data_IF_095768733686
#
_entry.id   IF_095768733686
#
_cell.length_a   1.000
_cell.length_b   1.000
_cell.length_c   1.000
_cell.angle_alpha   90.00
_cell.angle_beta   90.00
_cell.angle_gamma   90.00
#
_symmetry.space_group_name_H-M   'P 1'
#
loop_
_entity.id
_entity.type
_entity.pdbx_description
1 polymer ?
#
# COMPACT_ATOMS: atom_id res chain seq x y z
N UNK A 1 44.77 -2.31 4.00
CA UNK A 1 43.93 -3.63 4.14
C UNK A 1 44.11 -3.54 5.35
N UNK A 2 44.97 -3.68 6.52
CA UNK A 2 44.94 -3.94 7.84
C UNK A 2 43.62 -3.00 8.85
N UNK A 3 43.37 -2.32 8.29
CA UNK A 3 42.03 -1.59 8.91
C UNK A 3 40.73 -2.53 8.40
N UNK A 4 40.90 -2.96 7.39
CA UNK A 4 39.37 -3.68 6.84
C UNK A 4 39.16 -4.69 7.01
N UNK A 5 40.26 -5.56 7.27
CA UNK A 5 40.14 -7.21 8.06
C UNK A 5 39.75 -7.03 9.88
N UNK A 6 40.46 -5.93 10.46
CA UNK A 6 39.78 -5.41 11.55
C UNK A 6 38.11 -4.74 12.04
N UNK A 7 38.25 -4.09 10.53
CA UNK A 7 36.77 -3.81 10.74
C UNK A 7 35.11 -5.16 10.68
N UNK A 8 36.10 -5.68 9.48
CA UNK A 8 35.50 -7.04 9.44
C UNK A 8 35.07 -8.24 10.45
N UNK A 9 36.49 -8.43 11.39
CA UNK A 9 36.45 -9.10 12.51
C UNK A 9 35.77 -8.32 13.82
N UNK A 10 35.43 -7.10 13.70
CA UNK A 10 34.42 -6.58 14.67
C UNK A 10 33.15 -6.20 14.49
N UNK A 11 32.56 -6.28 12.76
CA UNK A 11 31.54 -6.66 12.72
C UNK A 11 31.15 -7.92 12.90
N UNK A 12 31.85 -8.90 12.71
CA UNK A 12 31.16 -10.31 12.39
C UNK A 12 30.86 -10.34 13.98
N UNK A 13 32.24 -10.31 15.18
CA UNK A 13 31.75 -10.27 16.28
C UNK A 13 30.48 -10.26 16.97
N UNK A 14 30.55 -8.75 16.57
CA UNK A 14 28.95 -7.90 17.14
C UNK A 14 28.14 -8.64 16.27
N UNK A 15 27.68 -9.14 15.64
CA UNK A 15 26.20 -9.67 14.78
C UNK A 15 26.23 -11.04 15.03
N UNK A 16 26.95 -12.14 16.37
CA UNK A 16 27.29 -13.36 16.07
C UNK A 16 25.74 -14.52 16.84
N UNK A 17 25.27 -13.52 17.16
CA UNK A 17 23.61 -13.90 17.76
C UNK A 17 22.55 -13.69 16.98
N UNK A 18 22.33 -13.26 16.01
CA UNK A 18 21.15 -12.68 14.87
C UNK A 18 21.64 -13.30 13.28
N UNK A 19 21.36 -13.77 13.00
CA UNK A 19 21.26 -14.43 11.51
C UNK A 19 21.05 -13.16 10.47
N UNK A 20 19.78 -12.46 11.01
CA UNK A 20 19.58 -11.18 10.05
C UNK A 20 21.05 -10.27 9.80
N UNK A 21 21.33 -9.68 11.41
CA UNK A 21 22.37 -8.75 11.48
C UNK A 21 23.37 -9.38 11.44
N UNK A 22 24.12 -10.44 10.77
CA UNK A 22 25.11 -11.22 10.21
C UNK A 22 24.93 -11.40 8.96
N UNK A 23 23.76 -11.54 8.34
CA UNK A 23 23.50 -11.16 7.14
C UNK A 23 24.15 -9.60 5.96
N UNK A 24 23.23 -8.76 6.99
CA UNK A 24 23.44 -7.04 6.29
C UNK A 24 25.05 -7.24 6.67
N UNK A 25 25.62 -7.93 7.60
CA UNK A 25 27.07 -7.38 8.35
C UNK A 25 28.05 -7.98 6.75
N UNK A 26 27.69 -9.30 5.91
CA UNK A 26 28.15 -9.26 4.87
C UNK A 26 28.51 -8.85 3.36
N UNK A 27 26.74 -8.42 3.48
CA UNK A 27 26.70 -7.22 2.39
C UNK A 27 26.93 -6.15 2.31
N UNK A 28 27.48 -5.55 3.92
CA UNK A 28 28.16 -4.10 4.37
C UNK A 28 29.66 -4.53 3.81
N UNK A 29 30.03 -5.83 4.43
CA UNK A 29 31.79 -5.80 3.62
C UNK A 29 31.63 -6.33 2.34
N UNK A 30 30.73 -6.76 1.22
CA UNK A 30 30.64 -6.68 0.31
C UNK A 30 30.95 -5.29 -0.28
N UNK A 31 29.80 -4.64 0.26
CA UNK A 31 30.17 -3.07 -0.46
C UNK A 31 31.45 -2.32 -0.36
N UNK A 32 32.47 -2.48 0.83
CA UNK A 32 33.35 -2.15 1.72
C UNK A 32 34.57 -2.82 0.69
N UNK A 33 34.47 -4.25 0.17
CA UNK A 33 35.62 -5.13 -0.82
C UNK A 33 35.14 -4.43 -1.71
N UNK A 34 34.35 -3.97 -2.69
CA UNK A 34 34.33 -3.76 -4.07
C UNK A 34 35.00 -2.15 -3.62
N UNK A 35 34.71 -1.47 -2.84
CA UNK A 35 35.35 0.36 -3.34
C UNK A 35 36.65 -0.38 -3.09
N UNK A 36 37.33 -1.14 -2.56
CA UNK A 36 38.72 -1.25 -2.62
C UNK A 36 38.70 -2.41 -4.00
N UNK A 37 38.23 -2.57 -4.45
CA UNK A 37 38.65 -3.83 -5.77
C UNK A 37 39.05 -4.90 -5.34
N UNK A 38 38.81 -5.38 -4.04
CA UNK A 38 38.76 -7.04 -3.32
C UNK A 38 37.81 -7.43 -4.01
N UNK A 39 37.84 -7.96 -5.32
CA UNK A 39 36.47 -9.05 -5.74
C UNK A 39 36.63 -10.43 -5.16
N UNK A 40 37.41 -11.10 -4.20
CA UNK A 40 37.94 -12.26 -4.03
C UNK A 40 36.93 -12.02 -2.64
N UNK A 41 37.19 -11.09 -1.81
CA UNK A 41 36.54 -11.06 -0.33
C UNK A 41 35.36 -10.40 -0.49
N UNK A 42 34.87 -9.68 -2.27
CA UNK A 42 33.52 -9.50 -2.04
C UNK A 42 32.72 -10.79 -2.23
N UNK A 43 33.20 -11.17 -2.92
CA UNK A 43 32.95 -13.06 -3.72
C UNK A 43 32.33 -13.62 -2.73
N UNK A 44 33.27 -13.68 -1.25
CA UNK A 44 33.34 -14.78 -0.10
C UNK A 44 32.16 -14.36 0.53
N UNK A 45 31.59 -12.80 1.00
CA UNK A 45 31.14 -12.38 1.12
C UNK A 45 29.35 -12.51 1.15
N UNK A 46 29.41 -12.02 0.02
CA UNK A 46 27.78 -12.34 -0.81
C UNK A 46 27.64 -13.77 -0.94
N UNK A 47 29.08 -14.79 -1.00
CA UNK A 47 28.49 -16.34 -0.78
C UNK A 47 28.39 -16.77 0.63
N UNK A 48 28.84 -15.98 1.70
CA UNK A 48 28.51 -15.91 3.29
C UNK A 48 26.95 -15.43 3.09
N UNK A 49 26.49 -14.66 2.66
CA UNK A 49 25.01 -13.57 3.10
C UNK A 49 24.37 -14.77 2.66
N UNK A 50 24.61 -15.59 1.00
CA UNK A 50 23.49 -16.36 0.31
C UNK A 50 23.56 -17.35 1.08
N UNK A 51 24.46 -17.89 1.85
CA UNK A 51 24.54 -19.29 2.27
C UNK A 51 23.34 -18.91 3.76
N UNK A 52 23.28 -17.67 4.24
CA UNK A 52 22.06 -17.45 5.30
C UNK A 52 20.69 -17.28 5.32
N UNK A 53 20.70 -16.44 4.01
CA UNK A 53 19.51 -16.28 3.63
C UNK A 53 18.86 -16.77 1.55
N UNK A 54 18.53 -18.30 1.85
CA UNK A 54 18.26 -18.64 0.81
C UNK A 54 17.12 -18.00 0.01
N UNK A 55 16.12 -17.09 0.63
CA UNK A 55 15.25 -16.48 -0.23
C UNK A 55 16.27 -15.48 -1.22
N UNK A 56 17.53 -14.95 -1.03
CA UNK A 56 18.27 -13.97 -1.85
C UNK A 56 19.17 -14.72 -2.22
N UNK A 57 19.64 -16.31 -2.93
CA UNK A 57 20.21 -16.41 -3.57
C UNK A 57 20.82 -16.63 -4.58
N UNK A 58 19.32 -16.25 -5.53
CA UNK A 58 18.96 -15.86 -6.94
C UNK A 58 19.69 -14.50 -6.63
N UNK A 59 19.43 -13.44 -6.11
CA UNK A 59 19.90 -11.96 -5.77
C UNK A 59 21.23 -11.86 -6.06
N UNK A 60 21.86 -12.51 -5.10
CA UNK A 60 23.14 -12.70 -4.99
C UNK A 60 24.01 -13.38 -5.80
N UNK A 61 23.84 -14.58 -6.59
CA UNK A 61 24.17 -15.04 -7.77
C UNK A 61 24.32 -13.84 -8.91
N UNK A 62 23.15 -12.89 -9.18
CA UNK A 62 22.98 -12.33 -10.23
C UNK A 62 24.27 -11.23 -9.83
N UNK A 63 24.00 -10.64 -8.41
CA UNK A 63 25.15 -9.77 -7.68
C UNK A 63 26.91 -10.24 -8.36
N UNK A 64 26.75 -11.31 -8.01
CA UNK A 64 28.21 -11.95 -8.51
C UNK A 64 28.27 -12.07 -9.97
N UNK A 65 27.54 -12.10 -10.64
CA UNK A 65 27.45 -11.98 -12.36
C UNK A 65 27.68 -10.71 -12.73
N UNK A 66 27.22 -9.68 -12.23
CA UNK A 66 27.19 -8.44 -12.68
C UNK A 66 28.72 -8.11 -12.32
N UNK A 67 28.97 -8.40 -11.15
CA UNK A 67 30.94 -7.76 -10.71
C UNK A 67 31.41 -8.69 -11.74
N UNK A 68 31.32 -9.40 -12.02
CA UNK A 68 32.43 -10.09 -12.95
C UNK A 68 32.66 -9.90 -13.81
N UNK A 69 31.16 -9.51 -14.85
CA UNK A 69 31.00 -8.68 -16.31
C UNK A 69 31.63 -7.68 -16.32
N UNK A 70 31.90 -6.68 -15.23
CA UNK A 70 32.44 -5.22 -15.36
C UNK A 70 34.06 -5.50 -14.99
N UNK A 71 34.11 -6.70 -14.56
CA UNK A 71 36.22 -6.58 -14.65
C UNK A 71 36.06 -7.87 -15.21
N UNK A 72 34.99 -7.92 -16.90
CA UNK A 72 35.32 -8.65 -17.99
C UNK A 72 36.23 -9.97 -17.99
N UNK A 73 36.14 -10.68 -16.12
CA UNK A 73 36.04 -12.09 -15.92
C UNK A 73 34.92 -13.01 -16.40
N UNK A 74 34.83 -13.23 -17.54
CA UNK A 74 33.71 -14.24 -18.61
C UNK A 74 33.21 -15.51 -17.63
N UNK A 75 34.19 -16.31 -17.66
CA UNK A 75 34.62 -17.23 -17.15
C UNK A 75 33.70 -16.82 -15.20
N UNK A 76 34.07 -16.78 -14.65
CA UNK A 76 33.22 -16.46 -13.06
C UNK A 76 31.84 -15.66 -13.50
N UNK A 77 31.72 -14.92 -14.15
CA UNK A 77 30.25 -14.58 -14.66
C UNK A 77 29.21 -15.22 -15.32
N UNK A 78 30.02 -16.28 -16.24
CA UNK A 78 28.89 -17.34 -16.58
C UNK A 78 28.72 -18.49 -16.03
N UNK A 79 29.84 -19.00 -14.64
CA UNK A 79 29.91 -19.47 -13.49
C UNK A 79 28.39 -19.14 -12.34
N UNK A 80 28.32 -18.02 -12.30
CA UNK A 80 27.21 -17.29 -11.33
C UNK A 80 26.17 -17.40 -12.16
N UNK A 81 26.06 -17.06 -13.60
CA UNK A 81 25.04 -16.69 -14.15
C UNK A 81 24.06 -17.95 -14.18
N UNK A 82 24.75 -18.73 -14.49
CA UNK A 82 24.32 -20.30 -14.58
C UNK A 82 23.63 -21.03 -13.14
N UNK A 83 24.05 -20.44 -12.39
CA UNK A 83 23.42 -21.17 -10.99
C UNK A 83 22.40 -20.51 -10.33
N UNK A 84 21.73 -18.84 -11.43
CA UNK A 84 20.85 -18.60 -11.15
C UNK A 84 19.80 -19.40 -11.62
N UNK A 85 18.54 -19.77 -10.61
CA UNK A 85 17.20 -20.67 -10.87
C UNK A 85 16.73 -20.06 -12.18
N UNK A 86 16.79 -20.56 -13.36
CA UNK A 86 15.69 -19.73 -14.41
C UNK A 86 14.31 -20.36 -14.90
N UNK A 87 13.68 -20.78 -13.83
CA UNK A 87 12.58 -21.41 -13.06
C UNK A 87 11.64 -20.02 -12.83
N UNK A 88 12.33 -19.57 -11.95
CA UNK A 88 11.86 -18.55 -11.65
C UNK A 88 11.54 -16.64 -12.28
N UNK A 89 10.38 -17.12 -12.66
CA UNK A 89 10.04 -15.93 -13.77
C UNK A 89 10.41 -14.48 -13.07
N UNK A 90 10.45 -14.32 -12.14
CA UNK A 90 11.26 -12.74 -11.57
C UNK A 90 12.43 -12.26 -11.96
N UNK A 91 13.11 -13.54 -12.56
CA UNK A 91 14.29 -12.89 -12.94
C UNK A 91 14.71 -13.26 -14.18
N UNK A 92 13.67 -13.86 -14.68
CA UNK A 92 13.68 -13.91 -16.12
C UNK A 92 14.42 -12.83 -17.03
N UNK A 93 13.92 -11.60 -17.14
CA UNK A 93 14.86 -10.39 -17.83
C UNK A 93 16.00 -10.17 -17.30
N UNK A 94 16.22 -10.33 -16.01
CA UNK A 94 17.70 -9.74 -15.26
C UNK A 94 18.80 -10.63 -16.13
N UNK A 95 18.03 -12.24 -15.93
CA UNK A 95 19.29 -13.21 -16.72
C UNK A 95 19.34 -12.82 -18.29
N UNK A 96 18.35 -12.47 -18.49
CA UNK A 96 18.20 -12.07 -20.14
C UNK A 96 19.48 -10.83 -20.29
N UNK A 97 19.24 -9.90 -19.76
CA UNK A 97 20.25 -8.56 -19.24
C UNK A 97 21.37 -8.96 -19.21
N UNK A 98 21.96 -9.70 -18.30
CA UNK A 98 23.20 -10.30 -18.10
C UNK A 98 23.85 -11.69 -19.24
N UNK A 99 22.82 -12.34 -20.04
CA UNK A 99 23.12 -13.37 -20.94
C UNK A 99 23.35 -12.14 -22.10
N UNK A 100 23.02 -11.05 -22.40
CA UNK A 100 23.39 -10.42 -23.45
C UNK A 100 24.44 -9.52 -22.94
N UNK A 101 24.80 -8.87 -21.81
CA UNK A 101 26.02 -8.32 -21.90
C UNK A 101 27.26 -8.91 -22.04
N UNK A 102 26.94 -10.54 -21.62
CA UNK A 102 28.22 -11.92 -21.53
C UNK A 102 28.42 -11.82 -22.54
N UNK A 103 27.33 -11.84 -23.77
CA UNK A 103 27.44 -12.31 -25.46
C UNK A 103 27.61 -11.21 -25.88
N UNK A 104 27.81 -10.01 -25.79
CA UNK A 104 28.26 -8.79 -26.17
C UNK A 104 29.90 -9.41 -25.85
N UNK A 105 30.12 -8.84 -24.85
CA UNK A 105 31.91 -8.69 -24.95
C UNK A 105 32.71 -10.10 -25.53
N UNK A 106 32.06 -11.26 -25.59
CA UNK A 106 32.61 -12.31 -26.13
C UNK A 106 32.37 -12.02 -28.37
N UNK A 107 31.69 -11.22 -28.38
CA UNK A 107 31.06 -10.56 -29.52
C UNK A 107 30.37 -11.76 -30.56
N UNK A 108 29.57 -12.19 -29.67
CA UNK A 108 28.48 -13.19 -30.49
C UNK A 108 27.01 -12.61 -29.93
N UNK A 109 27.24 -11.27 -31.58
CA UNK A 109 26.28 -10.11 -31.42
C UNK A 109 24.99 -11.10 -31.46
N UNK A 110 24.91 -12.40 -32.60
CA UNK A 110 23.29 -12.33 -32.60
C UNK A 110 22.47 -12.98 -31.36
N UNK A 111 23.19 -13.99 -30.43
CA UNK A 111 23.22 -14.09 -28.94
C UNK A 111 22.58 -13.26 -28.18
N UNK A 112 23.52 -11.98 -28.17
CA UNK A 112 23.43 -10.49 -27.53
C UNK A 112 22.17 -10.16 -28.07
N UNK A 113 21.84 -9.79 -29.52
CA UNK A 113 20.49 -9.43 -29.90
C UNK A 113 19.48 -10.12 -29.10
N UNK A 114 19.44 -11.52 -29.09
CA UNK A 114 18.17 -12.45 -28.95
C UNK A 114 18.33 -12.25 -27.45
N UNK A 115 18.89 -12.04 -26.59
CA UNK A 115 18.83 -12.25 -24.87
C UNK A 115 18.18 -10.19 -25.07
N UNK A 116 18.76 -9.47 -25.62
CA UNK A 116 18.06 -7.90 -25.46
C UNK A 116 16.97 -7.92 -25.99
N UNK A 117 16.71 -8.87 -26.92
CA UNK A 117 14.87 -8.90 -27.13
C UNK A 117 14.62 -9.53 -26.43
N UNK A 118 14.34 -10.52 -25.60
CA UNK A 118 13.84 -10.71 -24.18
C UNK A 118 14.06 -10.14 -23.45
N UNK A 119 14.97 -9.56 -22.71
CA UNK A 119 14.52 -8.07 -21.73
C UNK A 119 14.06 -7.23 -21.87
N UNK A 120 14.08 -6.63 -23.45
CA UNK A 120 13.12 -5.56 -23.78
C UNK A 120 11.80 -5.81 -23.81
N UNK A 121 11.18 -7.00 -23.83
CA UNK A 121 9.90 -7.23 -23.86
C UNK A 121 9.25 -7.75 -22.40
N UNK A 122 10.02 -8.44 -21.54
CA UNK A 122 9.90 -8.62 -20.54
C UNK A 122 9.87 -7.06 -19.78
N UNK A 123 10.71 -6.17 -20.13
CA UNK A 123 10.40 -4.56 -19.25
C UNK A 123 9.70 -4.34 -19.32
N UNK A 124 8.95 -4.24 -20.77
CA UNK A 124 7.54 -3.35 -21.63
C UNK A 124 6.75 -4.19 -20.43
N UNK A 125 6.39 -5.50 -20.47
CA UNK A 125 5.19 -6.43 -19.90
C UNK A 125 5.29 -5.47 -18.18
N UNK A 126 6.22 -5.53 -17.60
CA UNK A 126 6.12 -5.48 -16.21
C UNK A 126 5.90 -3.75 -16.32
N UNK A 127 6.53 -3.08 -16.99
CA UNK A 127 6.03 -1.52 -16.91
C UNK A 127 4.65 -1.29 -17.32
N UNK A 128 3.85 -2.18 -18.46
CA UNK A 128 2.47 -2.05 -18.38
C UNK A 128 1.79 -2.84 -17.90
N UNK A 129 2.08 -3.75 -16.80
CA UNK A 129 1.40 -4.33 -15.79
C UNK A 129 0.90 -3.56 -14.45
N UNK A 130 2.53 -2.39 -13.81
CA UNK A 130 2.31 -1.48 -13.28
C UNK A 130 1.74 -0.29 -13.33
N UNK A 131 1.50 0.26 -14.81
CA UNK A 131 0.30 1.18 -15.34
C UNK A 131 -0.95 0.56 -15.11
N UNK A 132 -0.91 -0.57 -15.72
CA UNK A 132 -2.67 -1.15 -14.83
C UNK A 132 -2.98 -1.30 -13.64
N UNK A 133 -2.11 -1.11 -12.69
CA UNK A 133 -2.28 -1.54 -11.10
C UNK A 133 -2.45 -0.38 -10.61
N UNK A 134 -1.60 1.03 -11.20
CA UNK A 134 -1.60 1.95 -10.70
C UNK A 134 -2.99 2.79 -11.28
N UNK A 135 -3.50 2.24 -12.16
CA UNK A 135 -4.84 3.03 -12.74
C UNK A 135 -6.00 2.07 -12.19
N UNK A 136 -5.80 0.97 -11.63
CA UNK A 136 -6.88 0.17 -10.90
C UNK A 136 -7.34 0.66 -10.01
N UNK A 137 -5.65 0.96 -8.83
CA UNK A 137 -5.65 1.34 -7.52
C UNK A 137 -6.51 3.11 -7.59
N UNK A 138 -6.27 3.99 -8.62
CA UNK A 138 -6.62 4.72 -8.82
C UNK A 138 -8.29 4.86 -8.98
N UNK A 139 -8.88 3.76 -9.68
CA UNK A 139 -9.91 4.05 -9.91
C UNK A 139 -10.72 3.52 -8.44
N UNK A 140 -10.26 2.50 -8.06
CA UNK A 140 -11.05 1.61 -6.66
C UNK A 140 -10.83 3.23 -5.67
N UNK A 141 -10.12 3.98 -5.18
CA UNK A 141 -9.68 5.32 -4.39
C UNK A 141 -11.46 6.17 -4.98
N UNK A 142 -10.98 6.59 -6.58
CA UNK A 142 -12.39 7.01 -7.00
C UNK A 142 -13.82 7.04 -6.46
N UNK A 143 -13.86 5.59 -6.64
CA UNK A 143 -15.15 4.99 -6.08
C UNK A 143 -15.49 5.02 -5.19
N UNK A 144 -14.46 4.60 -4.03
CA UNK A 144 -14.66 4.77 -2.45
C UNK A 144 -14.41 6.14 -2.22
N UNK A 145 -14.45 7.13 -2.77
CA UNK A 145 -14.76 8.86 -2.62
C UNK A 145 -15.91 9.23 -3.18
N UNK A 146 -16.55 8.73 -3.98
CA UNK A 146 -17.34 8.87 -4.64
C UNK A 146 -18.66 8.69 -3.45
N UNK A 147 -18.66 6.92 -3.20
CA UNK A 147 -19.24 5.96 -2.27
C UNK A 147 -19.46 7.11 -0.94
N UNK A 148 -17.98 7.37 -0.63
CA UNK A 148 -18.25 8.16 1.14
C UNK A 148 -19.16 9.19 0.63
N UNK A 149 -18.89 9.81 0.44
CA UNK A 149 -19.52 11.48 -0.22
C UNK A 149 -20.99 11.45 -0.33
N UNK A 150 -21.95 10.06 -1.06
CA UNK A 150 -23.15 10.15 -1.33
C UNK A 150 -23.18 9.71 0.09
N UNK A 151 -22.69 8.54 0.67
CA UNK A 151 -23.31 8.38 2.30
C UNK A 151 -23.14 9.10 2.93
N UNK A 152 -22.56 10.09 3.28
CA UNK A 152 -22.55 11.10 3.80
C UNK A 152 -23.86 12.53 3.51
N UNK A 153 -24.09 12.47 1.58
CA UNK A 153 -25.33 13.10 1.17
C UNK A 153 -27.03 12.72 2.04
N UNK A 154 -26.79 11.48 1.87
CA UNK A 154 -28.25 10.04 2.52
C UNK A 154 -27.97 10.52 4.18
N UNK A 155 -26.83 10.59 4.48
CA UNK A 155 -27.10 10.62 6.31
C UNK A 155 -27.33 12.14 6.70
N UNK A 156 -27.01 13.65 5.70
CA UNK A 156 -27.96 14.60 6.09
C UNK A 156 -29.02 14.48 5.58
N UNK A 157 -28.90 13.72 4.34
CA UNK A 157 -30.71 14.13 4.41
C UNK A 157 -31.79 13.66 4.82
N UNK A 158 -31.32 12.50 5.64
CA UNK A 158 -32.08 11.63 6.40
C UNK A 158 -32.29 12.46 7.87
N UNK A 159 -31.36 12.92 8.50
CA UNK A 159 -31.21 13.63 9.51
C UNK A 159 -32.19 15.03 9.30
N UNK A 160 -32.26 15.90 8.06
CA UNK A 160 -33.00 16.86 7.99
C UNK A 160 -34.76 16.15 7.76
N UNK A 161 -35.07 15.05 7.33
CA UNK A 161 -35.86 15.02 7.30
C UNK A 161 -36.30 14.50 8.82
N UNK A 162 -35.69 14.06 9.59
CA UNK A 162 -36.12 13.75 10.74
C UNK A 162 -36.56 15.19 11.77
N UNK A 163 -36.00 15.90 11.69
CA UNK A 163 -35.92 17.40 11.89
C UNK A 163 -37.30 17.82 12.01
N UNK A 164 -37.51 17.78 10.17
CA UNK A 164 -38.83 17.93 9.66
C UNK A 164 -40.14 17.81 10.54
N UNK A 165 -39.79 16.62 10.76
CA UNK A 165 -40.61 15.37 11.41
C UNK A 165 -40.92 15.87 12.89
N UNK A 166 -39.97 15.90 13.85
CA UNK A 166 -40.21 16.65 14.89
C UNK A 166 -40.97 17.82 15.08
N UNK A 167 -40.25 19.16 13.75
CA UNK A 167 -40.98 20.07 14.25
C UNK A 167 -42.52 20.43 13.83
N UNK A 168 -42.98 19.07 13.17
CA UNK A 168 -44.41 19.41 12.57
C UNK A 168 -44.88 18.26 13.73
N UNK A 169 -44.62 17.78 14.21
CA UNK A 169 -45.02 16.87 15.71
C UNK A 169 -45.03 18.03 16.68
N UNK A 170 -44.57 19.27 16.72
CA UNK A 170 -44.34 20.04 17.89
C UNK A 170 -45.49 20.95 17.37
N UNK A 171 -45.58 21.61 15.88
CA UNK A 171 -46.65 22.49 15.55
C UNK A 171 -47.79 21.69 15.86
N UNK A 172 -47.85 20.48 15.51
CA UNK A 172 -49.45 19.72 16.01
C UNK A 172 -50.12 19.94 17.21
N UNK A 173 -48.69 19.74 18.44
CA UNK A 173 -48.93 20.08 20.00
C UNK A 173 -49.34 20.81 20.36
N UNK A 174 -48.98 22.30 19.39
CA UNK A 174 -49.31 23.43 20.21
C UNK A 174 -50.32 23.92 19.41
N UNK A 175 -51.05 23.37 18.08
CA UNK A 175 -52.00 23.98 17.75
C UNK A 175 -53.30 22.81 18.73
N UNK A 176 -53.13 21.58 18.73
CA UNK A 176 -53.93 21.40 19.91
C UNK A 176 -54.63 21.68 21.08
N UNK A 177 -52.93 21.91 21.97
CA UNK A 177 -53.28 22.77 23.43
C UNK A 177 -53.99 24.22 23.33
N UNK A 178 -53.54 24.98 22.10
CA UNK A 178 -54.18 26.28 21.98
C UNK A 178 -55.79 26.02 21.66
N UNK A 179 -55.87 25.01 20.37
CA UNK A 179 -57.26 24.59 20.74
C UNK A 179 -58.19 23.68 21.56
N UNK A 180 -57.85 22.98 22.49
CA UNK A 180 -58.33 22.75 23.49
C UNK A 180 -58.69 24.12 24.67
N UNK A 181 -57.32 24.66 24.84
CA UNK A 181 -57.58 26.00 25.52
C UNK A 181 -58.72 26.73 25.18
N UNK A 182 -58.69 27.21 23.84
CA UNK A 182 -60.06 27.95 23.15
C UNK A 182 -61.18 27.23 23.36
N UNK A 183 -61.28 26.14 23.18
CA UNK A 183 -62.88 25.56 23.69
C UNK A 183 -63.42 25.66 25.09
N UNK A 184 -62.15 25.22 26.37
CA UNK A 184 -62.44 25.45 27.29
C UNK A 184 -62.83 26.82 27.92
N UNK A 185 -62.28 27.66 27.29
CA UNK A 185 -62.96 29.06 27.23
C UNK A 185 -64.04 29.29 27.09
N UNK A 186 -63.98 28.77 25.61
CA UNK A 186 -66.05 28.70 25.10
C UNK A 186 -66.96 28.20 25.82
N UNK A 187 -66.94 27.04 26.32
CA UNK A 187 -67.39 26.54 27.18
C UNK A 187 -67.72 27.01 28.69
N UNK A 188 -66.61 27.52 29.00
CA UNK A 188 -67.04 28.02 30.69
C UNK A 188 -67.52 29.72 30.26
N UNK A 189 -67.78 30.44 28.93
CA UNK A 189 -68.46 31.03 28.92
C UNK A 189 -69.71 30.92 28.63
N UNK A 190 -70.12 29.99 28.31
CA UNK A 190 -71.59 29.35 27.84
C UNK A 190 -71.95 28.76 29.35
N UNK A 191 -71.15 28.19 30.17
CA UNK A 191 -71.78 28.00 31.19
C UNK A 191 -72.01 29.17 32.43
N UNK A 192 -71.08 30.00 32.10
CA UNK A 192 -71.12 31.62 33.01
C UNK A 192 -72.62 32.38 32.29
N UNK A 193 -73.34 32.07 31.28
CA UNK A 193 -74.26 32.95 30.74
C UNK A 193 -75.38 31.46 31.14
N UNK A 194 -75.58 30.62 31.01
CA UNK A 194 -76.28 29.57 31.42
C UNK A 194 -76.81 29.81 32.97
N UNK A 195 -75.47 30.17 33.68
CA UNK A 195 -75.80 30.47 35.65
C UNK A 195 -76.44 31.48 35.43
N UNK A 196 -76.60 32.74 34.93
CA UNK A 196 -77.12 34.08 34.85
C UNK A 196 -78.08 34.07 34.09
N UNK A 197 -78.38 33.42 33.25
CA UNK A 197 -80.30 32.71 32.54
C UNK A 197 -80.81 32.68 34.03
N UNK A 198 -80.43 31.57 34.35
CA UNK A 198 -81.17 30.79 35.59
C UNK A 198 -81.32 31.45 36.73
N UNK A 199 -80.61 32.31 36.87
CA UNK A 199 -80.57 32.99 37.86
C UNK A 199 -81.68 34.22 37.54
N UNK A 200 -81.60 34.94 36.73
CA UNK A 200 -82.56 35.64 36.21
C UNK A 200 -84.31 35.24 35.93
N UNK A 201 -84.43 33.97 35.96
CA UNK A 201 -85.74 32.87 36.01
C UNK A 201 -85.72 32.98 37.23
N UNK A 202 -84.92 32.62 37.84
CA UNK A 202 -85.65 32.70 39.49
C UNK A 202 -86.11 33.79 40.52
N UNK A 203 -85.51 34.58 39.75
CA UNK A 203 -86.10 36.14 40.07
C UNK A 203 -87.67 36.67 39.31
N UNK A 204 -87.74 35.80 38.62
CA UNK A 204 -89.06 36.33 37.90
C UNK A 204 -90.10 35.08 38.53
N UNK A 205 -90.12 34.00 38.92
CA UNK A 205 -91.21 33.24 39.50
C UNK A 205 -91.42 33.51 41.07
#
# INVERSE_FOLDING_TARGET
MGDYEKAEDNLLKSASLDTNSLNNNYLALTQMYLNVANYEKAEDNLLKSASLDTNSLNNNYLALTQMYLNVANLDKANYYLNKVDSNDNKYKGTIAYYKYLYEKERKNYMSALENYEIWNDTYIDETMKKKEENILELEKKYDQAINETKLQELKISRLVYIVILCLSLICLFILHTLFRNHKKKMNNKIISLEEKINSINKELD
#
